data_IF_489432690733
#
_entry.id   IF_489432690733
#
_cell.length_a   1.000
_cell.length_b   1.000
_cell.length_c   1.000
_cell.angle_alpha   90.00
_cell.angle_beta   90.00
_cell.angle_gamma   90.00
#
_symmetry.space_group_name_H-M   'P 1'
#
loop_
_entity.id
_entity.type
_entity.pdbx_description
1 polymer ?
#
# COMPACT_ATOMS: atom_id res chain seq x y z
N UNK A 1 2.89 -18.49 24.74
CA UNK A 1 3.36 -18.17 23.70
C UNK A 1 3.06 -18.30 22.67
N UNK A 2 2.11 -17.59 22.02
CA UNK A 2 1.98 -18.34 20.54
C UNK A 2 2.47 -17.01 19.74
N UNK A 3 3.44 -18.48 18.75
CA UNK A 3 4.55 -17.54 18.09
C UNK A 3 3.27 -17.62 16.75
N UNK A 4 2.99 -16.40 16.28
CA UNK A 4 1.87 -15.96 14.69
C UNK A 4 3.17 -16.44 13.80
N UNK A 5 2.34 -17.69 13.06
CA UNK A 5 3.21 -18.21 11.98
C UNK A 5 3.00 -18.05 11.09
N UNK A 6 2.02 -17.03 10.67
CA UNK A 6 1.78 -16.87 9.30
C UNK A 6 2.75 -16.58 8.87
N UNK A 7 3.22 -17.24 7.50
CA UNK A 7 4.31 -17.09 6.83
C UNK A 7 3.76 -15.83 5.95
N UNK A 8 4.65 -14.71 5.52
CA UNK A 8 4.49 -13.58 4.50
C UNK A 8 3.58 -14.20 3.50
N UNK A 9 2.15 -13.87 3.18
CA UNK A 9 1.33 -14.05 1.61
C UNK A 9 2.14 -13.66 0.63
N UNK A 10 1.64 -14.07 -0.51
CA UNK A 10 2.78 -13.45 -1.62
C UNK A 10 2.57 -11.85 -1.98
N UNK A 11 1.40 -11.47 -0.94
CA UNK A 11 1.28 -9.98 -1.29
C UNK A 11 1.80 -8.74 -0.19
N UNK A 12 2.45 -9.99 0.81
CA UNK A 12 3.64 -9.64 1.61
C UNK A 12 4.93 -8.78 1.49
N UNK A 13 5.35 -9.45 0.08
CA UNK A 13 6.66 -9.21 -0.45
C UNK A 13 7.30 -7.17 -0.63
N UNK A 14 8.63 -6.92 -0.03
CA UNK A 14 8.96 -5.78 -0.20
C UNK A 14 9.21 -5.59 -1.74
N UNK A 15 8.43 -4.07 -1.79
CA UNK A 15 8.48 -3.27 -3.31
C UNK A 15 9.91 -4.37 -3.79
N UNK A 16 9.98 -4.46 -5.39
CA UNK A 16 11.13 -4.44 -5.74
C UNK A 16 11.95 -3.23 -6.14
N UNK A 17 13.29 -3.38 -5.58
CA UNK A 17 13.71 -1.49 -5.47
C UNK A 17 14.21 -1.02 -6.25
N UNK A 18 14.02 -1.69 -7.67
CA UNK A 18 13.98 -0.84 -8.93
C UNK A 18 12.60 -0.29 -9.83
N UNK A 19 11.85 -0.88 -8.69
CA UNK A 19 10.00 -0.53 -8.83
C UNK A 19 9.93 0.96 -7.95
N UNK A 20 10.92 1.27 -6.80
CA UNK A 20 10.75 2.43 -6.08
C UNK A 20 11.01 3.86 -6.53
N UNK A 21 10.06 4.75 -7.04
CA UNK A 21 10.59 5.77 -7.81
C UNK A 21 11.57 6.29 -7.55
N UNK A 22 12.02 6.77 -6.13
CA UNK A 22 12.96 7.28 -5.43
C UNK A 22 14.11 6.74 -5.71
N UNK A 23 14.27 5.09 -5.45
CA UNK A 23 15.04 4.49 -6.29
C UNK A 23 15.76 4.40 -7.44
N UNK A 24 14.64 4.66 -7.92
CA UNK A 24 15.01 4.71 -9.86
C UNK A 24 15.10 6.38 -10.36
N UNK A 25 15.21 7.28 -9.52
CA UNK A 25 15.59 8.59 -9.75
C UNK A 25 16.75 8.79 -9.24
N UNK A 26 17.57 8.21 -8.21
CA UNK A 26 18.50 7.91 -7.83
C UNK A 26 19.72 7.49 -8.74
N UNK A 27 19.33 6.20 -8.80
CA UNK A 27 20.05 5.34 -9.93
C UNK A 27 19.95 6.46 -11.88
N UNK A 28 19.12 6.99 -12.03
CA UNK A 28 18.85 7.97 -13.41
C UNK A 28 19.77 8.54 -12.89
N UNK A 29 19.74 9.60 -11.83
CA UNK A 29 20.68 10.88 -11.72
C UNK A 29 22.31 10.26 -12.10
N UNK A 30 22.90 9.05 -11.69
CA UNK A 30 23.75 8.00 -11.39
C UNK A 30 24.62 8.56 -12.69
N UNK A 31 23.14 7.00 -13.80
CA UNK A 31 23.87 7.29 -14.76
C UNK A 31 23.73 7.98 -15.65
N UNK A 32 22.87 9.74 -15.90
CA UNK A 32 23.32 10.79 -16.52
C UNK A 32 24.42 11.09 -15.88
N UNK A 33 24.87 11.23 -14.73
CA UNK A 33 26.10 12.06 -14.34
C UNK A 33 27.36 10.90 -14.95
N UNK A 34 27.27 9.70 -15.06
CA UNK A 34 28.69 9.10 -15.99
C UNK A 34 28.48 9.20 -17.22
N UNK A 35 27.85 9.49 -17.80
CA UNK A 35 27.05 9.79 -19.82
C UNK A 35 27.86 11.34 -19.99
N UNK A 36 27.01 12.26 -19.09
CA UNK A 36 27.36 13.69 -19.62
C UNK A 36 28.49 14.66 -18.56
N UNK A 37 29.05 15.33 -19.22
CA UNK A 37 29.94 16.42 -18.86
C UNK A 37 29.35 17.55 -18.44
N UNK A 38 27.88 17.60 -17.71
CA UNK A 38 27.44 18.30 -17.51
C UNK A 38 27.50 18.26 -15.71
N UNK A 39 27.13 19.76 -14.91
CA UNK A 39 27.63 19.41 -13.49
C UNK A 39 26.61 18.77 -12.90
N UNK A 40 26.95 18.23 -11.69
CA UNK A 40 26.12 17.27 -11.03
C UNK A 40 24.58 18.09 -10.23
N UNK A 41 25.12 19.51 -10.16
CA UNK A 41 23.98 20.06 -9.58
C UNK A 41 22.72 20.51 -10.61
N UNK A 42 23.32 20.93 -11.56
CA UNK A 42 22.51 21.05 -12.53
C UNK A 42 21.63 19.92 -13.59
N UNK A 43 22.25 18.46 -13.19
CA UNK A 43 21.47 17.15 -13.89
C UNK A 43 20.61 17.07 -12.42
N UNK A 44 20.82 17.15 -10.85
CA UNK A 44 20.16 17.17 -10.23
C UNK A 44 18.72 18.32 -9.84
N UNK A 45 18.75 19.41 -10.08
CA UNK A 45 17.79 20.16 -10.44
C UNK A 45 16.48 20.06 -11.57
N UNK A 46 17.36 19.28 -12.41
CA UNK A 46 16.72 19.47 -14.03
C UNK A 46 16.03 18.12 -13.45
N UNK A 47 16.55 16.90 -12.92
CA UNK A 47 15.69 15.87 -12.50
C UNK A 47 14.66 15.56 -11.55
N UNK A 48 15.16 16.55 -10.14
CA UNK A 48 14.33 17.14 -9.37
C UNK A 48 13.00 17.78 -9.77
N UNK A 49 13.30 18.88 -10.97
CA UNK A 49 12.30 19.71 -10.98
C UNK A 49 10.84 18.57 -11.92
N UNK A 50 11.61 17.94 -13.08
CA UNK A 50 10.51 16.96 -13.67
C UNK A 50 10.21 15.68 -12.57
N UNK A 51 10.76 15.29 -11.86
CA UNK A 51 10.29 14.18 -10.98
C UNK A 51 8.60 13.90 -10.21
N UNK A 52 8.29 15.16 -10.27
CA UNK A 52 6.65 15.36 -9.77
C UNK A 52 5.84 14.81 -11.35
N UNK A 53 5.89 15.51 -11.74
CA UNK A 53 5.40 15.57 -13.51
C UNK A 53 5.35 13.99 -13.61
N UNK A 54 6.61 12.98 -13.74
CA UNK A 54 6.66 12.23 -13.63
C UNK A 54 5.87 10.84 -12.66
N UNK A 55 6.42 11.42 -11.78
CA UNK A 55 5.51 10.51 -10.31
C UNK A 55 3.88 10.40 -10.76
N UNK A 56 3.50 11.80 -11.04
CA UNK A 56 1.75 12.04 -11.24
C UNK A 56 1.48 10.65 -12.57
N UNK A 57 2.11 10.29 -13.29
CA UNK A 57 1.26 9.71 -14.25
C UNK A 57 1.37 8.11 -13.80
N UNK A 58 1.89 7.96 -12.77
CA UNK A 58 2.10 6.55 -12.06
C UNK A 58 1.15 6.62 -10.65
N UNK A 59 0.10 7.38 -10.25
CA UNK A 59 -0.69 7.25 -9.38
C UNK A 59 -1.54 6.39 -9.95
N UNK A 60 -2.10 5.48 -9.34
CA UNK A 60 -3.11 4.41 -9.61
C UNK A 60 -4.39 5.29 -9.79
N UNK A 61 -4.95 5.27 -11.23
CA UNK A 61 -6.10 5.64 -11.56
C UNK A 61 -7.44 5.99 -10.37
N UNK A 62 -8.58 6.73 -10.06
CA UNK A 62 -9.23 6.74 -9.03
C UNK A 62 -10.36 5.09 -9.00
N UNK A 63 -9.99 5.10 -10.44
CA UNK A 63 -10.89 3.05 -10.78
C UNK A 63 -10.07 2.40 -9.89
N UNK A 64 -9.21 2.12 -9.88
CA UNK A 64 -7.99 1.27 -10.10
C UNK A 64 -8.05 1.27 -8.31
N UNK A 65 -7.93 2.83 -7.81
CA UNK A 65 -7.81 2.73 -6.18
C UNK A 65 -8.87 2.88 -5.56
N UNK A 66 -10.51 2.75 -6.10
CA UNK A 66 -11.53 2.17 -5.63
C UNK A 66 -11.56 0.61 -6.05
N UNK A 67 -11.15 0.03 -6.59
CA UNK A 67 -11.28 -1.20 -6.33
C UNK A 67 -10.21 -1.84 -5.56
N UNK A 68 -9.14 -1.05 -5.39
CA UNK A 68 -7.77 -1.58 -4.01
C UNK A 68 -9.10 -1.64 -3.05
N UNK A 69 -9.55 -0.61 -2.99
CA UNK A 69 -10.38 -0.17 -1.59
C UNK A 69 -11.16 -1.01 -1.12
N UNK A 70 -12.04 -1.24 -2.75
CA UNK A 70 -13.31 -3.03 -2.23
C UNK A 70 -12.50 -3.85 -1.89
N UNK A 71 -11.47 -4.36 -2.72
CA UNK A 71 -10.38 -5.41 -2.24
C UNK A 71 -9.85 -5.61 -1.27
N UNK A 72 -9.42 -4.60 -0.41
CA UNK A 72 -9.23 -4.19 1.24
C UNK A 72 -10.60 -4.48 1.65
N UNK A 73 -11.71 -3.92 1.69
CA UNK A 73 -12.87 -4.43 2.39
C UNK A 73 -13.67 -5.31 1.53
N UNK A 74 -12.69 -6.60 1.49
CA UNK A 74 -13.47 -7.92 1.70
C UNK A 74 -14.37 -8.11 3.30
N UNK A 75 -15.90 -6.97 3.34
CA UNK A 75 -16.46 -7.12 3.96
C UNK A 75 -17.12 -8.91 4.41
N UNK A 76 -16.50 -9.27 5.76
CA UNK A 76 -16.86 -10.46 5.92
C UNK A 76 -18.14 -10.41 6.43
N UNK A 77 -19.02 -11.16 5.75
CA UNK A 77 -20.25 -11.47 5.41
C UNK A 77 -20.77 -11.49 7.07
N UNK A 78 -22.03 -10.89 7.62
CA UNK A 78 -22.13 -11.10 8.48
C UNK A 78 -22.87 -12.51 8.51
N UNK A 79 -22.93 -13.08 9.52
CA UNK A 79 -23.51 -14.38 9.96
C UNK A 79 -24.98 -14.59 9.49
N UNK A 80 -25.87 -15.71 9.23
CA UNK A 80 -27.36 -15.99 9.11
C UNK A 80 -27.82 -14.95 9.90
N UNK A 81 -27.85 -14.92 11.45
CA UNK A 81 -28.00 -14.64 12.49
C UNK A 81 -28.39 -12.77 12.41
N UNK A 82 -27.59 -11.96 11.80
CA UNK A 82 -27.25 -10.95 11.44
C UNK A 82 -25.72 -10.43 12.47
N UNK A 83 -25.22 -11.23 12.68
CA UNK A 83 -23.76 -10.82 13.42
C UNK A 83 -22.67 -11.17 13.04
N UNK A 84 -22.18 -10.28 13.24
CA UNK A 84 -20.24 -10.36 13.15
C UNK A 84 -19.68 -11.34 12.91
N UNK A 85 -19.16 -12.02 12.11
CA UNK A 85 -18.29 -13.39 11.98
C UNK A 85 -17.40 -13.60 13.31
N UNK A 86 -17.35 -14.88 13.38
CA UNK A 86 -16.76 -15.18 14.83
C UNK A 86 -15.31 -15.13 14.91
N UNK A 87 -14.89 -14.96 14.22
CA UNK A 87 -13.05 -14.61 14.30
C UNK A 87 -13.03 -12.78 14.53
N UNK A 88 -14.05 -12.10 14.11
CA UNK A 88 -13.91 -10.57 14.70
C UNK A 88 -14.72 -10.94 16.03
N UNK A 89 -15.42 -11.34 16.41
CA UNK A 89 -16.80 -11.43 17.94
C UNK A 89 -15.63 -12.30 18.88
N UNK A 90 -14.86 -12.60 18.45
CA UNK A 90 -13.87 -12.64 19.59
C UNK A 90 -12.61 -12.41 20.21
N UNK A 91 -12.99 -11.17 21.20
CA UNK A 91 -11.92 -10.53 21.80
C UNK A 91 -11.49 -11.10 22.91
N UNK A 92 -9.97 -10.95 23.50
CA UNK A 92 -9.08 -11.77 24.43
C UNK A 92 -10.11 -11.79 25.80
N UNK A 93 -11.08 -10.90 25.75
CA UNK A 93 -11.63 -10.34 26.80
C UNK A 93 -13.05 -11.54 27.15
N UNK A 94 -13.23 -12.33 26.75
CA UNK A 94 -14.47 -13.25 26.84
C UNK A 94 -15.79 -12.47 26.57
N UNK A 95 -16.00 -10.74 26.40
CA UNK A 95 -16.93 -10.19 25.79
C UNK A 95 -17.10 -10.03 24.67
N UNK A 96 -18.11 -11.29 23.75
CA UNK A 96 -18.50 -10.73 22.66
C UNK A 96 -18.96 -9.71 22.31
N UNK A 97 -18.46 -8.96 21.44
CA UNK A 97 -18.77 -7.83 20.56
C UNK A 97 -20.18 -8.00 20.02
N UNK A 98 -21.40 -7.42 20.80
CA UNK A 98 -22.94 -7.04 20.30
C UNK A 98 -22.52 -6.18 19.33
N UNK A 99 -22.91 -6.47 18.09
CA UNK A 99 -23.62 -4.75 17.00
C UNK A 99 -25.11 -4.50 17.89
N UNK A 100 -24.58 -3.15 18.71
CA UNK A 100 -26.07 -2.72 18.66
C UNK A 100 -26.90 -2.00 17.49
N UNK A 101 -27.92 -2.90 16.88
CA UNK A 101 -28.72 -2.14 16.05
C UNK A 101 -29.52 -1.51 16.63
N UNK A 102 -29.77 -0.14 15.90
CA UNK A 102 -30.51 0.91 16.20
C UNK A 102 -31.87 0.56 16.55
N UNK A 103 -32.48 0.91 17.78
CA UNK A 103 -33.77 0.53 18.02
C UNK A 103 -35.17 1.01 16.98
N UNK A 104 -35.82 0.29 16.05
CA UNK A 104 -36.57 1.42 15.44
C UNK A 104 -38.06 0.52 16.36
#
# INVERSE_FOLDING_TARGET
>A
MGAFLSLPTSHCRAPERDSVPAIRLKNDIKAHSAITDESTSTIIHSTLRAYPLSAAGQLPKNESLMLMIQRQRTTETVDADGRLPEKLRKTYRDGGFILHEDKN
#
